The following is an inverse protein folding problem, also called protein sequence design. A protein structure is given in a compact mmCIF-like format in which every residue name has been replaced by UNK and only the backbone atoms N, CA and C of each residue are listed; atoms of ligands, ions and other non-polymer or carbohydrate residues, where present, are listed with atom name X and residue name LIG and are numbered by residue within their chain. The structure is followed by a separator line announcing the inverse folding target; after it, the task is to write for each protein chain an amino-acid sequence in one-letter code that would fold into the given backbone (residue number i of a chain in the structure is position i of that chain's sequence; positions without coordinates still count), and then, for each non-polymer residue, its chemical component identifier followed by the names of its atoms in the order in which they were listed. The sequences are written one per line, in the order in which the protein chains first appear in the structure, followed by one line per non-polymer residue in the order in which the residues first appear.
data_IF_260460318605
#
_entry.id   IF_260460318605
#
_cell.length_a   1.000
_cell.length_b   1.000
_cell.length_c   1.000
_cell.angle_alpha   90.00
_cell.angle_beta   90.00
_cell.angle_gamma   90.00
#
_symmetry.space_group_name_H-M   'P 1'
#
loop_
_entity.id
_entity.type
_entity.pdbx_description
1 polymer ?
#
# COMPACT_ATOMS: atom_id res chain seq x y z
N UNK A 1 -23.41 -1.59 46.81
CA UNK A 1 -23.79 -1.89 46.10
C UNK A 1 -24.42 -1.11 44.77
N UNK A 2 -24.80 -0.08 44.82
CA UNK A 2 -24.89 1.15 44.00
C UNK A 2 -23.18 1.75 43.64
N UNK A 3 -22.54 2.03 44.09
CA UNK A 3 -21.47 2.67 43.32
C UNK A 3 -20.64 1.54 42.60
N UNK A 4 -20.52 0.23 42.87
CA UNK A 4 -20.09 -1.00 42.43
C UNK A 4 -21.01 -0.94 40.87
N UNK A 5 -22.01 -0.90 40.86
CA UNK A 5 -23.15 -0.78 39.60
C UNK A 5 -22.52 0.38 38.44
N UNK A 6 -22.34 1.43 39.22
CA UNK A 6 -22.52 2.82 38.61
C UNK A 6 -20.86 2.77 37.59
N UNK A 7 -19.75 2.32 38.50
CA UNK A 7 -18.16 1.76 37.96
C UNK A 7 -18.80 0.75 36.99
N UNK A 8 -19.49 -0.43 37.07
CA UNK A 8 -19.57 -1.26 35.99
C UNK A 8 -20.17 -0.63 34.53
N UNK A 9 -21.33 0.39 35.00
CA UNK A 9 -21.98 0.89 33.76
C UNK A 9 -21.24 1.73 33.02
N UNK A 10 -20.11 2.35 34.10
CA UNK A 10 -19.36 3.37 33.34
C UNK A 10 -18.15 2.96 32.30
N UNK A 11 -17.59 2.09 32.81
CA UNK A 11 -16.90 0.87 32.09
C UNK A 11 -17.72 0.46 30.89
N UNK A 12 -18.83 -0.38 31.19
CA UNK A 12 -19.17 -1.02 29.72
C UNK A 12 -19.38 0.13 28.67
N UNK A 13 -19.85 1.75 29.28
CA UNK A 13 -20.14 2.51 28.68
C UNK A 13 -19.20 2.70 27.99
N UNK A 14 -17.50 2.88 28.36
CA UNK A 14 -16.28 3.31 27.74
C UNK A 14 -15.86 2.11 26.72
N UNK A 15 -16.09 0.92 26.34
CA UNK A 15 -15.75 0.08 26.15
C UNK A 15 -16.59 0.30 25.16
N UNK A 16 -18.32 0.57 24.98
CA UNK A 16 -18.98 0.59 23.73
C UNK A 16 -18.68 1.71 23.14
N UNK A 17 -18.22 2.96 23.67
CA UNK A 17 -17.77 4.10 22.62
C UNK A 17 -16.67 3.87 22.45
N UNK A 18 -15.60 3.39 22.74
CA UNK A 18 -14.57 2.79 22.38
C UNK A 18 -14.53 2.32 20.89
N UNK A 19 -15.45 0.86 21.44
CA UNK A 19 -15.63 0.03 20.03
C UNK A 19 -16.37 0.78 18.65
N UNK A 20 -17.36 1.83 19.33
CA UNK A 20 -18.43 2.47 18.14
C UNK A 20 -17.12 3.70 17.72
N UNK A 21 -16.05 4.32 18.05
CA UNK A 21 -15.48 5.12 17.71
C UNK A 21 -14.33 4.21 16.60
N UNK A 22 -13.97 3.17 16.76
CA UNK A 22 -13.17 2.20 16.11
C UNK A 22 -13.28 1.40 14.92
N UNK A 23 -14.78 1.32 14.95
CA UNK A 23 -15.42 0.29 14.04
C UNK A 23 -15.38 1.44 12.74
N UNK A 24 -15.15 0.20 11.87
CA UNK A 24 -14.93 0.99 10.05
C UNK A 24 -16.45 1.81 10.16
N UNK A 25 -16.66 2.94 9.85
CA UNK A 25 -17.75 3.62 9.28
C UNK A 25 -17.45 3.03 7.57
N UNK A 26 -18.63 3.06 6.95
CA UNK A 26 -18.71 2.89 5.96
C UNK A 26 -18.64 5.06 4.99
N UNK A 27 -17.49 5.07 4.74
CA UNK A 27 -18.01 6.70 4.38
C UNK A 27 -18.16 6.73 2.52
N UNK A 28 -19.66 6.45 2.71
CA UNK A 28 -19.66 6.55 1.09
C UNK A 28 -19.51 8.64 0.85
N UNK A 29 -18.66 8.35 -0.21
CA UNK A 29 -18.78 10.04 -1.12
C UNK A 29 -19.82 9.86 -2.11
N UNK A 30 -19.95 10.64 -2.59
CA UNK A 30 -20.86 11.05 -3.62
C UNK A 30 -20.35 10.73 -4.67
N UNK A 31 -20.73 9.76 -5.84
CA UNK A 31 -20.05 10.05 -7.29
C UNK A 31 -19.12 10.93 -7.41
N UNK A 32 -18.63 11.85 -7.00
CA UNK A 32 -17.66 12.74 -7.56
C UNK A 32 -16.69 12.68 -6.92
N UNK A 33 -16.57 12.00 -5.66
CA UNK A 33 -15.55 11.98 -4.77
C UNK A 33 -15.22 10.26 -4.99
N UNK A 34 -13.82 9.71 -4.07
CA UNK A 34 -13.13 9.06 -3.58
C UNK A 34 -14.59 7.84 -3.28
N UNK A 35 -14.46 7.16 -4.04
CA UNK A 35 -15.43 5.84 -3.62
C UNK A 35 -14.57 4.50 -3.20
N UNK A 36 -15.25 4.33 -2.46
CA UNK A 36 -15.01 2.95 -1.60
C UNK A 36 -15.75 1.68 -2.45
N UNK A 37 -16.24 1.55 -3.10
CA UNK A 37 -16.95 0.63 -3.29
C UNK A 37 -16.24 0.65 -4.91
N UNK A 38 -15.61 1.33 -5.94
CA UNK A 38 -14.77 1.64 -6.98
C UNK A 38 -13.63 0.67 -6.38
N UNK A 39 -13.45 1.01 -5.36
CA UNK A 39 -11.47 0.24 -4.87
C UNK A 39 -12.16 -1.08 -4.42
N UNK A 40 -13.04 -1.62 -4.06
CA UNK A 40 -13.69 -2.95 -3.65
C UNK A 40 -14.00 -3.62 -4.20
N UNK A 41 -14.10 -3.09 -5.82
CA UNK A 41 -14.31 -4.05 -7.33
C UNK A 41 -13.27 -3.70 -7.81
N UNK A 42 -12.01 -2.94 -7.89
CA UNK A 42 -10.71 -3.19 -8.06
C UNK A 42 -10.36 -4.36 -6.82
N UNK A 43 -10.31 -4.75 -6.17
CA UNK A 43 -9.49 -5.14 -4.75
C UNK A 43 -9.90 -6.77 -5.10
N UNK A 44 -11.15 -7.22 -5.51
CA UNK A 44 -12.27 -8.26 -6.20
C UNK A 44 -10.98 -9.13 -7.35
N UNK A 45 -10.54 -8.06 -7.91
CA UNK A 45 -10.07 -9.05 -9.06
C UNK A 45 -8.86 -8.85 -8.53
N UNK A 46 -7.82 -8.14 -8.04
CA UNK A 46 -6.33 -8.02 -7.76
C UNK A 46 -6.37 -9.46 -7.01
N UNK A 47 -7.35 -9.41 -6.01
CA UNK A 47 -7.37 -10.00 -4.75
C UNK A 47 -8.20 -11.82 -5.22
N UNK A 48 -8.66 -11.74 -6.61
CA UNK A 48 -9.39 -13.26 -6.98
C UNK A 48 -8.81 -14.33 -6.49
N UNK A 49 -7.29 -14.57 -6.81
CA UNK A 49 -6.66 -15.54 -6.65
C UNK A 49 -4.98 -15.27 -5.91
N UNK A 50 -4.38 -16.61 -5.31
CA UNK A 50 -2.98 -15.56 -5.37
C UNK A 50 -2.14 -16.12 -5.82
N UNK A 51 -0.63 -14.29 -5.98
CA UNK A 51 -0.59 -14.00 -7.49
C UNK A 51 1.16 -13.33 -6.87
N UNK A 52 1.55 -14.70 -5.82
CA UNK A 52 2.72 -14.03 -5.45
C UNK A 52 4.08 -14.24 -7.09
N UNK A 53 5.16 -13.85 -6.92
CA UNK A 53 5.63 -13.75 -7.60
C UNK A 53 6.24 -15.13 -7.92
N UNK A 54 6.10 -16.26 -7.45
CA UNK A 54 6.07 -17.37 -7.92
C UNK A 54 5.02 -18.16 -8.43
N UNK A 55 3.88 -17.51 -8.69
CA UNK A 55 2.59 -17.70 -9.34
C UNK A 55 2.45 -17.14 -10.45
N UNK A 56 4.00 -16.90 -11.75
CA UNK A 56 3.66 -16.34 -12.73
C UNK A 56 2.77 -16.04 -13.48
N UNK A 57 1.39 -16.38 -13.87
CA UNK A 57 0.41 -16.40 -14.49
C UNK A 57 -0.62 -15.60 -14.15
N UNK A 58 -0.58 -15.55 -12.61
CA UNK A 58 -1.67 -15.02 -11.86
C UNK A 58 -1.16 -13.50 -11.20
N UNK A 59 0.28 -13.55 -11.17
CA UNK A 59 0.88 -12.13 -11.16
C UNK A 59 0.74 -11.26 -11.86
N UNK A 60 1.14 -12.26 -13.44
CA UNK A 60 1.03 -11.27 -14.50
C UNK A 60 -0.49 -10.71 -15.34
N UNK A 61 -1.61 -11.39 -14.61
CA UNK A 61 -2.75 -10.54 -14.72
C UNK A 61 -3.10 -10.01 -13.84
N UNK A 62 -2.50 -9.89 -12.47
CA UNK A 62 -2.85 -8.89 -11.84
C UNK A 62 -1.97 -7.46 -12.12
N UNK A 63 -0.47 -7.57 -12.71
CA UNK A 63 0.23 -6.32 -13.27
C UNK A 63 -0.49 -5.92 -14.36
N UNK A 64 -1.06 -6.89 -15.28
CA UNK A 64 -1.77 -6.18 -17.06
C UNK A 64 -3.06 -5.48 -16.30
N UNK A 65 -3.80 -5.99 -15.27
CA UNK A 65 -5.01 -5.49 -14.87
C UNK A 65 -4.38 -3.73 -14.34
N UNK A 66 -3.33 -4.06 -13.67
CA UNK A 66 -3.03 -2.64 -12.99
C UNK A 66 -2.79 -1.54 -14.35
N UNK A 67 -1.89 -1.87 -15.38
CA UNK A 67 -1.50 -1.24 -17.01
C UNK A 67 -2.87 -0.64 -17.24
N UNK A 68 -3.73 -1.93 -17.67
CA UNK A 68 -4.68 -1.32 -18.28
C UNK A 68 -5.39 -0.09 -17.82
N UNK A 69 -5.99 -0.09 -16.66
CA UNK A 69 -6.69 0.26 -15.69
C UNK A 69 -5.95 1.73 -15.72
N UNK A 70 -4.59 2.08 -15.38
CA UNK A 70 -4.23 3.06 -14.90
C UNK A 70 -3.80 3.72 -16.83
N UNK A 71 -3.91 3.07 -17.68
CA UNK A 71 -3.61 3.59 -18.71
C UNK A 71 -5.30 4.14 -19.74
N UNK A 72 -5.96 3.93 -18.73
CA UNK A 72 -7.54 4.17 -18.54
C UNK A 72 -7.32 5.26 -18.36
N UNK A 73 -7.07 5.66 -16.88
CA UNK A 73 -7.33 6.47 -16.42
C UNK A 73 -6.36 7.97 -16.76
N UNK A 74 -5.09 7.76 -17.16
CA UNK A 74 -3.67 8.47 -17.42
C UNK A 74 -3.57 8.51 -18.59
N UNK A 75 -4.21 8.07 -19.39
CA UNK A 75 -3.21 8.16 -20.92
C UNK A 75 -2.05 6.63 -20.88
N UNK A 76 -2.06 6.21 -22.16
CA UNK A 76 -0.56 5.35 -22.41
C UNK A 76 0.70 5.66 -22.00
N UNK A 77 0.66 7.45 -22.80
CA UNK A 77 1.95 8.27 -22.31
C UNK A 77 2.22 8.35 -21.41
N UNK A 78 1.52 8.52 -20.38
CA UNK A 78 1.77 8.41 -18.99
C UNK A 78 1.62 7.75 -18.31
N UNK A 79 1.70 5.78 -18.71
CA UNK A 79 2.15 4.77 -17.83
C UNK A 79 3.50 4.35 -18.39
N UNK A 80 4.61 3.66 -17.60
CA UNK A 80 5.80 2.72 -18.04
C UNK A 80 5.42 1.90 -16.78
N UNK A 81 6.08 0.85 -17.70
CA UNK A 81 6.58 -0.26 -17.04
C UNK A 81 8.17 -0.14 -16.49
N UNK A 82 8.69 -0.39 -15.46
CA UNK A 82 9.98 -0.27 -14.64
C UNK A 82 10.49 -1.37 -14.25
N UNK A 83 11.42 -2.34 -15.86
CA UNK A 83 11.43 -3.42 -15.30
C UNK A 83 12.92 -3.62 -14.82
N UNK A 84 13.15 -4.32 -14.02
CA UNK A 84 14.33 -4.64 -13.31
C UNK A 84 14.76 -6.06 -13.46
N UNK A 85 16.33 -6.57 -13.44
CA UNK A 85 16.53 -7.72 -13.24
C UNK A 85 17.16 -7.99 -12.00
N UNK A 86 17.54 -8.71 -10.83
CA UNK A 86 18.32 -9.24 -9.67
C UNK A 86 19.09 -10.65 -10.26
N UNK A 87 20.37 -11.09 -10.77
CA UNK A 87 21.28 -11.97 -10.32
C UNK A 87 21.09 -12.39 -9.04
N UNK A 88 21.09 -13.94 -9.83
CA UNK A 88 21.14 -14.81 -8.28
C UNK A 88 21.82 -15.38 -7.37
N UNK A 89 22.76 -14.14 -7.20
CA UNK A 89 24.12 -14.05 -6.30
C UNK A 89 24.21 -12.76 -5.13
N UNK A 90 22.98 -12.00 -6.05
CA UNK A 90 23.47 -10.99 -5.10
C UNK A 90 22.08 -9.97 -4.24
N UNK A 91 21.84 -10.36 -3.38
CA UNK A 91 21.18 -9.84 -2.03
C UNK A 91 21.52 -8.12 -2.67
N UNK A 92 19.96 -7.32 -3.27
CA UNK A 92 20.19 -5.57 -3.19
C UNK A 92 20.10 -5.15 -1.98
N UNK A 93 19.91 -6.01 -1.07
CA UNK A 93 19.64 -5.42 0.40
C UNK A 93 20.57 -5.85 1.47
N UNK A 94 22.07 -6.24 1.21
CA UNK A 94 23.22 -6.17 1.83
C UNK A 94 23.28 -5.02 2.62
N UNK A 95 23.09 -5.46 3.58
CA UNK A 95 22.84 -4.54 4.83
C UNK A 95 21.05 -4.41 5.55
N UNK A 96 20.06 -4.60 5.04
CA UNK A 96 18.66 -4.54 6.28
C UNK A 96 18.44 -6.37 6.31
N UNK A 97 18.97 -6.02 7.79
CA UNK A 97 18.41 -7.13 8.35
C UNK A 97 16.96 -7.46 8.41
N UNK A 98 16.27 -8.48 7.92
CA UNK A 98 14.42 -8.85 7.84
C UNK A 98 14.50 -9.61 8.89
N UNK A 99 13.88 -9.36 10.36
CA UNK A 99 14.05 -9.73 11.37
C UNK A 99 12.30 -10.16 11.39
N UNK A 100 11.84 -11.37 11.44
CA UNK A 100 10.53 -12.16 11.62
C UNK A 100 9.87 -12.65 10.46
N UNK A 101 9.90 -12.60 9.21
CA UNK A 101 9.11 -14.05 8.42
C UNK A 101 10.44 -14.83 8.15
N UNK A 102 9.44 -16.18 9.11
CA UNK A 102 9.24 -17.35 9.06
C UNK A 102 9.22 -17.70 7.70
N UNK A 103 10.40 -17.39 6.16
CA UNK A 103 10.39 -17.93 5.08
C UNK A 103 10.63 -19.46 5.37
N UNK A 104 9.88 -19.95 4.59
CA UNK A 104 9.37 -21.69 4.48
C UNK A 104 10.40 -22.14 4.29
N UNK A 105 11.27 -22.12 3.06
CA UNK A 105 12.16 -21.92 2.18
C UNK A 105 13.04 -21.09 2.02
N UNK A 106 14.72 -21.49 2.19
CA UNK A 106 15.87 -20.54 1.94
C UNK A 106 16.00 -20.65 0.14
N UNK A 107 15.22 -21.68 -0.64
CA UNK A 107 15.01 -21.36 -2.22
C UNK A 107 14.31 -20.81 -2.67
N UNK A 108 13.68 -19.40 -2.33
CA UNK A 108 13.26 -18.63 -3.00
C UNK A 108 14.08 -17.41 -3.01
N UNK A 109 15.20 -17.04 -1.91
CA UNK A 109 16.24 -16.41 -2.22
C UNK A 109 17.12 -16.56 -3.38
N UNK A 110 17.58 -17.57 -3.73
CA UNK A 110 18.01 -18.03 -4.81
C UNK A 110 17.87 -18.05 -6.27
N UNK A 111 16.84 -17.38 -6.61
CA UNK A 111 16.16 -16.64 -7.64
C UNK A 111 16.34 -15.74 -8.25
N UNK A 112 16.13 -15.63 -9.92
CA UNK A 112 16.40 -14.45 -10.66
C UNK A 112 15.17 -13.75 -10.30
N UNK A 113 15.02 -12.34 -9.86
CA UNK A 113 13.71 -12.05 -10.45
C UNK A 113 13.57 -10.99 -11.37
N UNK A 114 12.43 -11.76 -11.97
CA UNK A 114 12.37 -10.12 -13.60
C UNK A 114 11.27 -9.33 -12.48
N UNK A 115 11.69 -8.16 -11.86
CA UNK A 115 10.79 -7.24 -11.39
C UNK A 115 10.23 -6.18 -12.17
N UNK A 116 9.06 -5.81 -12.27
CA UNK A 116 8.24 -5.31 -13.16
C UNK A 116 7.32 -4.53 -12.66
N UNK A 117 7.92 -3.16 -11.89
CA UNK A 117 7.33 -2.16 -11.44
C UNK A 117 6.19 -1.42 -12.32
N UNK A 118 5.28 -0.68 -11.74
CA UNK A 118 4.38 0.13 -12.87
C UNK A 118 4.51 1.35 -12.86
N UNK A 119 4.35 2.66 -13.06
CA UNK A 119 4.87 3.60 -13.21
C UNK A 119 3.48 4.30 -13.51
N UNK A 120 2.16 5.37 -13.02
CA UNK A 120 1.73 5.95 -13.68
C UNK A 120 1.58 7.27 -13.30
N UNK A 121 1.05 8.65 -14.45
CA UNK A 121 1.58 10.09 -13.73
C UNK A 121 0.72 10.35 -14.31
N UNK A 122 0.15 11.53 -13.20
CA UNK A 122 -0.54 12.50 -13.62
C UNK A 122 -0.11 13.46 -13.43
N UNK A 123 0.20 14.65 -14.59
CA UNK A 123 0.96 15.51 -14.79
C UNK A 123 0.22 16.97 -14.25
N UNK A 124 0.78 17.16 -13.07
CA UNK A 124 0.33 18.65 -12.47
C UNK A 124 0.90 20.16 -13.28
N UNK A 125 0.63 21.23 -12.71
CA UNK A 125 1.35 22.75 -12.95
C UNK A 125 3.07 22.18 -13.48
N UNK A 126 3.64 21.72 -12.14
CA UNK A 126 4.72 21.69 -11.69
C UNK A 126 5.44 19.85 -11.86
N UNK A 127 6.16 19.83 -12.57
CA UNK A 127 6.47 18.41 -12.40
C UNK A 127 7.24 17.40 -11.07
N UNK A 128 7.41 18.36 -10.03
CA UNK A 128 7.28 17.98 -8.68
C UNK A 128 5.92 17.61 -8.14
N UNK A 129 6.12 16.53 -7.16
CA UNK A 129 4.90 16.00 -7.07
C UNK A 129 4.91 15.04 -5.76
N UNK A 130 3.65 14.51 -5.17
CA UNK A 130 3.46 13.47 -4.35
C UNK A 130 3.82 12.10 -4.80
N UNK A 131 4.54 10.90 -4.60
CA UNK A 131 4.85 9.35 -5.10
C UNK A 131 3.72 8.48 -4.24
N UNK A 132 2.77 8.36 -4.57
CA UNK A 132 2.02 7.33 -3.50
C UNK A 132 2.52 5.42 -3.75
N UNK A 133 2.80 4.84 -3.49
CA UNK A 133 3.05 3.89 -3.21
C UNK A 133 2.38 2.61 -2.97
N UNK A 134 2.43 1.31 -3.29
CA UNK A 134 1.59 0.24 -2.68
C UNK A 134 1.66 -1.13 -3.54
N UNK A 135 2.19 -2.17 -3.13
CA UNK A 135 2.76 -3.17 -3.67
C UNK A 135 1.65 -4.63 -4.59
N UNK A 136 1.76 -4.54 -5.13
CA UNK A 136 1.01 -5.94 -5.77
C UNK A 136 1.23 -7.01 -6.46
N UNK A 137 2.03 -7.59 -5.89
CA UNK A 137 2.44 -8.72 -5.73
C UNK A 137 1.88 -9.46 -3.96
N UNK A 138 1.40 -10.75 -3.89
CA UNK A 138 1.16 -11.39 -2.95
C UNK A 138 1.86 -12.48 -2.13
N UNK A 139 1.78 -12.54 -1.04
CA UNK A 139 2.76 -13.39 -0.24
C UNK A 139 2.79 -14.75 -0.57
N UNK A 140 3.96 -15.55 -1.16
CA UNK A 140 3.97 -16.91 -1.92
C UNK A 140 3.54 -18.49 -0.76
N UNK A 141 4.61 -19.25 -0.83
CA UNK A 141 4.09 -20.12 0.60
C UNK A 141 4.61 -19.56 1.88
N UNK A 142 3.18 -19.82 2.92
CA UNK A 142 3.26 -19.45 3.82
C UNK A 142 3.00 -20.82 4.61
N UNK A 143 3.67 -20.92 5.89
CA UNK A 143 3.73 -22.29 7.04
C UNK A 143 3.03 -21.91 7.87
N UNK A 144 1.43 -22.14 7.63
CA UNK A 144 0.55 -21.88 8.45
C UNK A 144 -0.16 -22.76 9.25
N UNK A 145 0.15 -23.37 11.02
CA UNK A 145 -0.39 -24.11 11.24
C UNK A 145 0.33 -25.78 11.20
N UNK A 146 1.71 -25.77 10.34
CA UNK A 146 1.76 -27.29 9.55
C UNK A 146 1.78 -27.25 8.39
N UNK A 147 0.75 -26.72 8.09
CA UNK A 147 0.32 -26.40 6.50
C UNK A 147 0.62 -25.68 5.41
N UNK A 148 1.23 -25.67 4.26
CA UNK A 148 1.30 -24.55 3.16
C UNK A 148 0.48 -23.96 2.82
N UNK A 149 -0.36 -22.50 2.87
CA UNK A 149 -0.69 -22.01 2.28
C UNK A 149 -0.09 -20.80 1.72
N UNK A 150 -1.21 -20.19 0.49
CA UNK A 150 -0.69 -18.86 -0.12
C UNK A 150 -1.50 -18.02 -0.05
N UNK A 151 -1.51 -16.76 0.39
CA UNK A 151 -1.87 -15.35 0.60
C UNK A 151 -2.93 -15.24 -1.32
N UNK A 152 -3.88 -14.70 -0.95
CA UNK A 152 -4.77 -13.73 -2.15
C UNK A 152 -4.75 -12.66 -1.77
N UNK A 153 -3.80 -11.83 -1.11
CA UNK A 153 -3.04 -10.83 -1.08
C UNK A 153 -4.26 -9.40 -0.83
N UNK A 154 -5.24 -9.91 -0.43
CA UNK A 154 -6.53 -8.97 -0.17
C UNK A 154 -6.13 -7.40 0.85
N UNK A 155 -5.45 -8.10 2.05
CA UNK A 155 -5.09 -7.15 2.87
C UNK A 155 -3.89 -6.67 2.95
N UNK A 156 -3.06 -7.10 1.76
CA UNK A 156 -1.50 -6.92 1.88
C UNK A 156 -0.84 -7.64 0.58
N UNK A 157 -1.29 -6.61 -0.21
CA UNK A 157 -1.29 -5.03 -0.05
C UNK A 157 -2.48 -4.74 -1.56
N UNK A 158 -2.83 -5.73 -1.79
CA UNK A 158 -3.90 -5.70 -2.94
C UNK A 158 -4.98 -4.21 -2.45
N UNK A 159 -5.69 -4.19 -1.12
CA UNK A 159 -6.24 -2.66 -0.65
C UNK A 159 -5.97 -1.71 -0.95
N UNK A 160 -4.05 -1.90 -0.75
CA UNK A 160 -3.06 -0.75 -0.73
C UNK A 160 -2.86 -0.65 -2.86
N UNK A 161 -3.51 -1.33 -3.70
CA UNK A 161 -3.38 -1.44 -5.00
C UNK A 161 -4.83 -0.69 -5.87
N UNK A 162 -5.60 -1.41 -4.44
CA UNK A 162 -7.12 -1.26 -5.15
C UNK A 162 -7.47 0.92 -4.66
N UNK A 163 -6.95 1.15 -3.20
CA UNK A 163 -6.73 2.55 -3.15
C UNK A 163 -6.41 3.23 -4.44
N UNK A 164 -4.78 3.51 -4.19
CA UNK A 164 -4.39 3.90 -5.65
C UNK A 164 -4.70 3.95 -6.82
N UNK A 165 -5.42 3.07 -7.47
CA UNK A 165 -6.43 3.11 -8.62
C UNK A 165 -7.47 3.68 -8.56
N UNK A 166 -8.16 3.78 -7.38
CA UNK A 166 -9.56 4.73 -7.42
C UNK A 166 -9.02 6.12 -7.19
N UNK A 167 -7.70 6.63 -6.48
CA UNK A 167 -7.61 7.95 -5.79
C UNK A 167 -6.79 8.61 -7.60
N UNK A 168 -6.42 7.57 -8.33
CA UNK A 168 -5.86 7.81 -9.72
C UNK A 168 -6.79 8.09 -10.91
N UNK A 169 -8.42 7.08 -10.33
CA UNK A 169 -9.08 7.74 -11.11
C UNK A 169 -9.86 9.46 -10.85
N UNK A 170 -9.96 9.39 -9.37
CA UNK A 170 -10.08 10.54 -8.69
C UNK A 170 -9.65 12.09 -9.06
N UNK A 171 -7.90 11.90 -9.14
CA UNK A 171 -7.38 13.01 -8.79
C UNK A 171 -7.18 13.04 -11.09
N UNK A 172 -7.65 11.95 -11.39
CA UNK A 172 -7.66 12.17 -13.19
C UNK A 172 -9.04 13.14 -13.48
N UNK A 173 -10.09 13.02 -12.99
CA UNK A 173 -11.43 14.04 -13.19
C UNK A 173 -11.13 15.60 -12.75
N UNK A 174 -9.75 15.55 -11.93
CA UNK A 174 -9.48 16.62 -11.71
C UNK A 174 -8.02 17.08 -12.31
N UNK A 175 -7.70 16.39 -13.18
CA UNK A 175 -6.77 16.98 -13.45
C UNK A 175 -6.12 18.50 -13.61
N UNK A 176 -6.74 18.79 -13.92
CA UNK A 176 -6.57 20.16 -14.44
C UNK A 176 -6.30 21.03 -13.05
N UNK A 177 -6.62 21.07 -11.79
CA UNK A 177 -6.63 21.38 -10.79
C UNK A 177 -5.15 21.44 -9.83
N UNK A 178 -4.54 20.56 -10.57
CA UNK A 178 -3.46 20.06 -9.74
C UNK A 178 -2.15 21.22 -10.35
N UNK A 179 -2.00 21.43 -8.78
CA UNK A 179 -0.94 22.03 -8.64
C UNK A 179 1.08 21.59 -9.31
N UNK A 180 0.85 20.30 -8.27
CA UNK A 180 2.27 19.08 -8.44
C UNK A 180 1.18 18.27 -9.06
N UNK A 181 1.92 17.39 -9.49
CA UNK A 181 1.91 16.26 -10.05
C UNK A 181 1.59 14.89 -9.24
N UNK A 182 0.85 13.96 -9.89
CA UNK A 182 0.46 12.89 -9.10
C UNK A 182 1.44 11.54 -9.61
N UNK A 183 2.19 10.83 -8.69
CA UNK A 183 2.92 9.74 -9.37
C UNK A 183 1.97 8.44 -8.07
N UNK A 184 2.10 7.53 -9.07
CA UNK A 184 1.55 6.30 -8.47
C UNK A 184 2.63 4.88 -8.70
N UNK A 185 2.90 4.38 -8.28
CA UNK A 185 4.19 3.34 -8.28
C UNK A 185 3.81 2.31 -7.27
N UNK A 186 3.03 1.30 -8.58
CA UNK A 186 2.90 -0.26 -7.88
C UNK A 186 3.71 -1.09 -8.19
N UNK A 187 4.82 -1.33 -6.76
CA UNK A 187 5.99 -1.80 -7.05
C UNK A 187 5.54 -3.46 -6.86
N UNK A 188 6.64 -4.32 -7.32
CA UNK A 188 6.74 -5.66 -8.01
C UNK A 188 7.47 -6.19 -6.40
N UNK A 189 7.85 -7.24 -6.16
CA UNK A 189 8.66 -8.14 -5.19
C UNK A 189 8.91 -7.86 -4.32
N UNK A 190 7.58 -7.07 -3.04
CA UNK A 190 7.52 -6.62 -1.92
C UNK A 190 8.27 -7.76 -1.04
N UNK A 191 7.12 -8.88 -1.02
CA UNK A 191 7.15 -9.71 -0.14
C UNK A 191 8.23 -11.18 -0.05
N UNK A 192 9.64 -10.94 -0.96
CA UNK A 192 10.45 -11.87 -0.89
C UNK A 192 11.31 -10.63 -0.13
N UNK A 193 12.07 -9.39 -0.43
CA UNK A 193 12.81 -8.60 0.26
C UNK A 193 12.79 -6.93 -0.65
N UNK A 194 10.76 -6.47 -0.44
CA UNK A 194 11.09 -4.93 -1.13
C UNK A 194 11.76 -4.90 -2.47
N UNK A 195 12.48 -5.65 -3.47
CA UNK A 195 13.13 -5.62 -4.41
C UNK A 195 12.24 -4.21 -5.38
N UNK A 196 11.12 -4.32 -5.83
CA UNK A 196 10.80 -3.40 -6.57
C UNK A 196 11.19 -1.94 -6.50
N UNK A 197 10.50 -1.57 -5.01
CA UNK A 197 10.73 -0.24 -3.95
C UNK A 197 12.08 -0.46 -3.63
N UNK A 198 12.90 -1.11 -3.83
CA UNK A 198 14.60 -0.66 -3.42
C UNK A 198 15.33 -0.06 -4.77
N UNK A 199 14.75 -0.64 -5.80
CA UNK A 199 15.21 -1.02 -7.55
C UNK A 199 14.88 0.45 -7.76
N UNK A 200 13.65 1.04 -7.28
CA UNK A 200 13.08 2.15 -7.89
C UNK A 200 13.35 3.57 -7.06
N UNK A 201 14.42 3.40 -5.92
CA UNK A 201 14.35 4.22 -4.90
C UNK A 201 15.71 4.77 -5.28
N UNK A 202 16.42 3.93 -6.09
CA UNK A 202 17.90 4.02 -6.83
C UNK A 202 17.74 4.99 -8.39
N UNK A 203 16.43 5.06 -8.16
CA UNK A 203 15.93 6.12 -10.08
C UNK A 203 15.81 7.93 -9.96
N UNK A 204 17.13 8.18 -9.77
CA UNK A 204 17.17 9.72 -9.93
C UNK A 204 16.16 10.69 -10.52
N UNK A 205 15.74 10.03 -11.60
CA UNK A 205 15.24 10.79 -12.71
C UNK A 205 13.85 10.84 -11.64
N UNK A 206 13.29 10.10 -11.04
CA UNK A 206 11.86 10.10 -10.46
C UNK A 206 12.33 10.24 -9.54
N UNK A 207 13.24 10.30 -8.28
CA UNK A 207 13.08 10.43 -7.02
C UNK A 207 13.41 11.83 -6.74
N UNK A 208 13.77 12.54 -8.31
CA UNK A 208 14.16 14.59 -8.11
C UNK A 208 12.99 15.25 -8.29
N UNK A 209 12.03 14.34 -8.54
CA UNK A 209 10.56 14.87 -8.97
C UNK A 209 9.76 14.96 -7.70
N UNK A 210 10.11 14.17 -6.60
CA UNK A 210 9.10 13.97 -5.71
C UNK A 210 9.88 13.92 -4.30
N UNK A 211 8.73 15.03 -3.46
CA UNK A 211 8.37 15.93 -2.43
C UNK A 211 8.27 15.38 -1.38
N UNK A 212 7.20 14.33 -1.57
CA UNK A 212 6.81 12.91 -0.79
C UNK A 212 6.34 11.81 -1.04
N UNK A 213 6.58 11.00 -0.48
CA UNK A 213 6.56 9.48 -0.55
C UNK A 213 4.78 9.49 0.80
N UNK A 214 3.89 8.64 0.26
CA UNK A 214 2.87 7.64 0.86
C UNK A 214 3.26 6.80 0.29
N UNK A 215 2.99 5.55 1.63
CA UNK A 215 3.39 4.13 0.93
C UNK A 215 2.22 3.54 1.70
N UNK A 216 1.59 3.28 0.97
CA UNK A 216 -0.39 2.24 2.12
C UNK A 216 0.31 1.35 2.00
N UNK A 217 0.25 0.86 2.89
CA UNK A 217 0.38 -1.03 3.61
C UNK A 217 -0.27 -1.60 4.50
N UNK A 218 -0.39 -2.57 3.98
CA UNK A 218 -1.38 -3.06 5.22
C UNK A 218 -0.91 -3.34 6.91
N UNK A 219 -1.67 -3.52 7.36
CA UNK A 219 -1.48 -4.13 8.90
C UNK A 219 -2.54 -4.76 9.36
N UNK A 220 -3.11 -5.84 8.84
CA UNK A 220 -4.60 -6.41 9.37
C UNK A 220 -5.74 -6.63 8.59
N UNK A 221 -6.55 -6.76 8.75
CA UNK A 221 -7.78 -6.98 8.30
C UNK A 221 -8.87 -6.15 9.08
N UNK A 222 -8.71 -4.69 9.80
CA UNK A 222 -9.94 -4.37 10.74
C UNK A 222 -9.04 -3.04 11.20
N UNK A 223 -9.86 -1.82 11.61
CA UNK A 223 -9.20 -0.78 12.58
C UNK A 223 -9.07 0.28 11.93
N UNK A 224 -8.52 1.04 12.36
CA UNK A 224 -8.37 2.41 12.02
C UNK A 224 -6.87 2.62 11.45
N UNK A 225 -7.11 3.63 10.53
CA UNK A 225 -5.63 3.92 9.84
C UNK A 225 -4.66 4.20 10.23
N UNK A 226 -3.48 3.69 10.46
CA UNK A 226 -2.41 4.32 11.25
C UNK A 226 -1.43 5.02 10.33
N UNK A 227 -0.11 6.20 10.43
CA UNK A 227 0.83 6.10 9.91
C UNK A 227 1.87 5.30 11.13
N UNK A 228 2.35 4.12 10.24
CA UNK A 228 3.18 3.33 10.74
C UNK A 228 4.62 3.36 10.79
N UNK A 229 5.21 4.69 9.78
CA UNK A 229 6.73 4.94 9.93
C UNK A 229 6.76 6.22 8.95
N UNK A 230 7.49 6.95 9.65
CA UNK A 230 7.86 8.27 8.85
C UNK A 230 9.43 8.03 9.08
N UNK A 231 9.90 9.03 7.90
CA UNK A 231 11.17 9.32 7.59
C UNK A 231 11.73 10.53 8.81
N UNK A 232 12.98 10.09 9.43
CA UNK A 232 13.70 11.26 10.32
C UNK A 232 13.48 12.96 9.98
N UNK A 233 13.03 13.79 11.49
CA UNK A 233 12.91 15.44 11.31
C UNK A 233 11.65 16.14 10.17
N UNK A 234 10.68 14.87 10.45
CA UNK A 234 9.33 14.99 9.67
C UNK A 234 8.44 15.34 9.97
N UNK A 235 8.55 16.65 10.89
CA UNK A 235 7.50 17.31 12.12
C UNK A 235 6.25 17.71 11.26
N UNK A 236 6.72 18.57 9.68
CA UNK A 236 5.91 18.98 8.17
C UNK A 236 4.59 18.12 8.04
N UNK A 237 5.11 16.42 7.69
CA UNK A 237 4.28 15.96 7.11
C UNK A 237 3.21 15.12 8.35
N UNK A 238 3.97 14.97 9.77
CA UNK A 238 3.60 14.79 10.58
C UNK A 238 1.68 15.40 11.37
N UNK A 239 2.50 17.17 10.86
CA UNK A 239 1.56 18.01 11.45
C UNK A 239 0.21 18.16 10.10
N UNK A 240 0.54 17.48 8.42
CA UNK A 240 -0.30 17.19 7.45
C UNK A 240 -1.18 16.37 8.08
N UNK A 241 -0.88 15.00 8.19
CA UNK A 241 -1.10 14.08 8.54
C UNK A 241 -2.56 14.20 9.60
N UNK A 242 -2.07 15.22 10.58
CA UNK A 242 -2.72 15.06 12.16
C UNK A 242 -3.80 16.13 11.40
N UNK A 243 -4.09 17.24 10.39
CA UNK A 243 -5.03 17.66 9.44
C UNK A 243 -5.60 16.94 8.80
N UNK A 244 -5.80 15.40 8.15
CA UNK A 244 -6.36 14.90 7.46
C UNK A 244 -8.13 14.58 7.97
N UNK A 245 -8.89 14.96 7.96
CA UNK A 245 -10.15 14.54 8.26
C UNK A 245 -10.37 13.23 8.40
N UNK A 246 -9.71 12.54 8.87
CA UNK A 246 -10.11 11.65 9.66
C UNK A 246 -10.93 11.28 10.85
N UNK A 247 -12.02 10.32 11.41
CA UNK A 247 -12.38 10.71 12.58
C UNK A 247 -11.32 10.08 13.47
N UNK A 248 -10.51 9.23 12.92
CA UNK A 248 -9.46 8.48 14.03
C UNK A 248 -8.37 8.21 12.99
N UNK A 249 -7.10 9.03 13.63
CA UNK A 249 -5.85 9.22 13.26
C UNK A 249 -4.72 7.83 14.03
N UNK A 250 -4.03 7.04 14.18
CA UNK A 250 -3.21 7.03 15.16
C UNK A 250 -1.90 6.84 14.32
N UNK A 251 -0.60 6.88 15.34
CA UNK A 251 0.54 6.84 14.90
C UNK A 251 1.05 5.46 15.76
N UNK A 252 2.13 4.71 15.12
CA UNK A 252 2.47 3.58 16.10
C UNK A 252 3.77 3.55 16.14
N UNK A 253 3.94 4.61 15.36
CA UNK A 253 6.19 4.69 15.28
C UNK A 253 6.45 5.21 16.74
N UNK A 254 5.49 5.73 17.82
CA UNK A 254 6.42 5.45 19.05
C UNK A 254 6.34 4.21 19.76
N UNK A 255 5.67 3.29 19.37
CA UNK A 255 5.27 1.46 20.24
C UNK A 255 6.56 0.62 19.55
N UNK A 256 6.81 1.30 18.43
CA UNK A 256 7.57 0.49 17.55
C UNK A 256 9.30 0.97 17.70
N UNK A 257 9.43 1.72 17.92
CA UNK A 257 10.80 2.62 18.33
C UNK A 257 11.46 3.61 19.40
N UNK A 258 10.59 2.79 20.79
CA UNK A 258 10.43 3.01 21.73
C UNK A 258 11.52 1.85 22.56
#
# INVERSE_FOLDING_TARGET
MIKKLTLTLVAFLAVVIGFLTIAPSEMSFDDAGYNSKNALEHLQVIADKPHSVTDYEAHEEVRQYILNVSKGFVGEENVRERNYFTPSNKNPTDGIDYVGADLVEANEIDCEYDIRNVLACLNGKSETGVLLVAHYDSRGNIKRYGELAKSYGAGDDGYGVATLLELMRYFSERKDALENSVYFLFTDSEEPNMYGSLLESKNTELMNKVNLVINVEARGMNGAVYMFETSLKNNKVIKLFRKAESPVTYSAAPAVYS
#
